data_IF_224316480091
#
_entry.id   IF_224316480091
#
_cell.length_a   1.000
_cell.length_b   1.000
_cell.length_c   1.000
_cell.angle_alpha   90.00
_cell.angle_beta   90.00
_cell.angle_gamma   90.00
#
_symmetry.space_group_name_H-M   'P 1'
#
loop_
_entity.id
_entity.type
_entity.pdbx_description
1 polymer ?
#
# COMPACT_ATOMS: atom_id res chain seq x y z
N UNK A 1 20.48 -16.27 -7.11
CA UNK A 1 20.86 -17.59 -6.90
C UNK A 1 20.21 -17.55 -5.55
N UNK A 2 19.31 -18.55 -5.92
CA UNK A 2 18.79 -19.31 -3.98
C UNK A 2 20.25 -19.76 -3.14
N UNK A 3 19.94 -19.74 -1.88
CA UNK A 3 21.21 -20.20 -1.30
C UNK A 3 20.22 -21.91 -1.33
N UNK A 4 21.93 -22.88 -1.49
CA UNK A 4 21.60 -24.11 -1.39
C UNK A 4 21.71 -24.58 -0.05
N UNK A 5 20.22 -25.93 0.31
CA UNK A 5 19.34 -25.97 1.48
C UNK A 5 20.36 -25.71 3.05
N UNK A 6 19.90 -25.59 3.82
CA UNK A 6 20.34 -24.87 5.12
C UNK A 6 21.05 -26.15 6.08
N UNK A 7 23.15 -25.96 6.03
CA UNK A 7 23.27 -26.74 6.82
C UNK A 7 23.19 -26.46 8.63
N UNK A 8 24.04 -27.39 9.21
CA UNK A 8 24.10 -27.24 10.41
C UNK A 8 25.20 -26.47 11.06
N UNK A 9 26.20 -26.21 9.92
CA UNK A 9 27.01 -25.16 9.88
C UNK A 9 26.65 -23.76 9.88
N UNK A 10 25.46 -23.29 9.23
CA UNK A 10 24.77 -21.94 9.47
C UNK A 10 24.13 -22.08 10.22
N UNK A 11 23.66 -22.68 11.56
CA UNK A 11 23.27 -22.48 12.65
C UNK A 11 24.53 -22.73 14.01
N UNK A 12 25.44 -22.36 13.06
CA UNK A 12 26.71 -22.88 14.52
C UNK A 12 26.93 -21.82 15.21
N UNK A 13 26.94 -20.36 14.57
CA UNK A 13 26.72 -18.88 15.22
C UNK A 13 25.91 -18.20 14.09
N UNK A 14 25.78 -16.65 15.26
CA UNK A 14 24.41 -15.91 14.47
C UNK A 14 25.48 -15.31 13.06
N UNK A 15 26.94 -15.16 13.43
CA UNK A 15 27.58 -14.70 12.15
C UNK A 15 27.37 -15.38 10.83
N UNK A 16 26.99 -17.06 10.73
CA UNK A 16 27.10 -17.90 9.95
C UNK A 16 25.48 -18.01 9.73
N UNK A 17 24.50 -17.64 10.40
CA UNK A 17 23.50 -17.51 10.37
C UNK A 17 22.94 -16.50 9.52
N UNK A 18 23.23 -14.86 9.61
CA UNK A 18 23.00 -13.81 8.97
C UNK A 18 23.52 -13.71 7.49
N UNK A 19 24.56 -14.31 7.62
CA UNK A 19 25.55 -14.51 6.29
C UNK A 19 24.95 -15.43 4.88
N UNK A 20 23.78 -16.42 5.37
CA UNK A 20 23.28 -17.41 4.78
C UNK A 20 21.93 -16.47 3.97
N UNK A 21 21.44 -16.22 5.05
CA UNK A 21 20.29 -15.01 4.96
C UNK A 21 20.05 -13.66 4.06
N UNK A 22 21.66 -13.66 4.28
CA UNK A 22 21.99 -11.77 3.50
C UNK A 22 20.97 -11.39 2.45
N UNK A 23 21.18 -12.27 1.20
CA UNK A 23 20.38 -12.26 0.24
C UNK A 23 18.86 -12.25 -0.15
N UNK A 24 18.26 -12.51 0.89
CA UNK A 24 17.12 -12.52 1.32
C UNK A 24 16.31 -11.55 2.30
N UNK A 25 17.10 -11.19 3.06
CA UNK A 25 17.04 -9.97 3.55
C UNK A 25 15.71 -8.79 3.06
N UNK A 26 16.92 -8.30 2.06
CA UNK A 26 16.08 -7.20 1.57
C UNK A 26 14.59 -7.53 0.82
N UNK A 27 14.41 -8.52 0.27
CA UNK A 27 13.24 -9.26 -0.41
C UNK A 27 12.27 -9.00 1.08
N UNK A 28 12.42 -9.37 2.39
CA UNK A 28 11.77 -9.88 3.56
C UNK A 28 11.40 -8.48 4.05
N UNK A 29 12.16 -7.28 4.12
CA UNK A 29 12.49 -6.18 4.62
C UNK A 29 11.31 -5.62 3.70
N UNK A 30 11.51 -5.53 2.13
CA UNK A 30 10.64 -5.37 1.04
C UNK A 30 8.77 -5.63 1.60
N UNK A 31 8.97 -7.19 1.70
CA UNK A 31 7.43 -7.65 2.09
C UNK A 31 7.34 -6.98 2.76
N UNK A 32 7.85 -6.94 4.00
CA UNK A 32 7.05 -6.43 5.50
C UNK A 32 6.50 -4.49 5.11
N UNK A 33 7.39 -3.95 4.59
CA UNK A 33 6.92 -2.51 3.79
C UNK A 33 5.79 -2.64 3.16
N UNK A 34 5.42 -3.72 2.42
CA UNK A 34 3.88 -3.82 1.80
C UNK A 34 3.16 -4.38 2.29
N UNK A 35 3.04 -4.47 4.06
CA UNK A 35 2.37 -4.65 4.78
C UNK A 35 1.58 -3.76 5.40
N UNK A 36 3.08 -2.55 6.06
CA UNK A 36 2.76 -1.55 7.09
C UNK A 36 1.60 -0.46 6.37
N UNK A 37 1.65 0.31 5.58
CA UNK A 37 0.99 1.64 4.83
C UNK A 37 0.05 0.76 3.91
N UNK A 38 0.43 -0.13 3.39
CA UNK A 38 -0.29 -0.75 1.67
C UNK A 38 -1.84 -1.56 1.94
N UNK A 39 -1.97 -2.19 3.63
CA UNK A 39 -3.06 -2.65 4.20
C UNK A 39 -4.24 -1.68 3.99
N UNK A 40 -4.04 -0.18 4.05
CA UNK A 40 -5.12 0.93 3.63
C UNK A 40 -5.44 0.96 2.37
N UNK A 41 -4.70 0.68 1.30
CA UNK A 41 -4.95 0.45 -0.29
C UNK A 41 -5.59 -0.63 -0.11
N UNK A 42 -6.08 -2.07 0.56
CA UNK A 42 -6.49 -3.14 0.39
C UNK A 42 -7.57 -2.90 0.86
N UNK A 43 -7.78 -2.26 1.87
CA UNK A 43 -9.15 -1.51 2.55
C UNK A 43 -10.24 -0.79 1.61
N UNK A 44 -9.40 0.52 0.93
CA UNK A 44 -9.96 1.02 0.66
C UNK A 44 -10.90 0.74 -0.83
N UNK A 45 -10.08 0.11 -1.42
CA UNK A 45 -10.55 -0.59 -3.19
C UNK A 45 -12.33 -1.41 -2.81
N UNK A 46 -12.25 -2.46 -1.82
CA UNK A 46 -13.90 -2.95 -1.43
C UNK A 46 -14.69 -1.49 -1.24
N UNK A 47 -14.22 -0.75 -0.22
CA UNK A 47 -15.18 0.58 -0.12
C UNK A 47 -15.60 1.33 -1.05
N UNK A 48 -14.91 1.33 -1.77
CA UNK A 48 -14.81 2.37 -3.11
C UNK A 48 -16.13 1.82 -3.97
N UNK A 49 -15.48 0.15 -4.05
CA UNK A 49 -16.87 -0.66 -5.07
C UNK A 49 -17.89 -0.36 -4.17
N UNK A 50 -18.00 -0.82 -2.91
CA UNK A 50 -19.30 -1.20 -2.35
C UNK A 50 -20.18 -0.15 -1.67
N UNK A 51 -19.08 1.47 -1.79
CA UNK A 51 -20.23 2.27 -1.87
C UNK A 51 -20.19 3.29 -3.10
N UNK A 52 -20.37 2.15 -4.54
CA UNK A 52 -20.48 2.91 -5.19
C UNK A 52 -19.45 4.14 -5.80
N UNK A 53 -18.55 4.68 -5.17
CA UNK A 53 -17.48 5.78 -5.18
C UNK A 53 -16.66 5.59 -6.00
N UNK A 54 -16.30 4.73 -6.94
CA UNK A 54 -14.61 4.08 -7.46
C UNK A 54 -14.95 4.98 -9.34
N UNK A 55 -15.28 6.50 -8.84
CA UNK A 55 -15.07 7.52 -10.07
C UNK A 55 -13.88 6.97 -10.92
N UNK A 56 -13.74 7.64 -11.53
CA UNK A 56 -12.40 7.92 -12.99
C UNK A 56 -11.15 8.71 -12.01
N UNK A 57 -11.37 9.67 -10.95
CA UNK A 57 -10.29 10.51 -10.20
C UNK A 57 -9.63 9.23 -9.12
N UNK A 58 -10.61 8.25 -8.56
CA UNK A 58 -9.98 7.00 -7.61
C UNK A 58 -9.37 6.37 -8.03
N UNK A 59 -9.68 6.01 -9.66
CA UNK A 59 -9.42 4.64 -10.94
C UNK A 59 -8.12 5.60 -10.97
N UNK A 60 -7.57 6.56 -11.05
CA UNK A 60 -6.23 7.05 -12.05
C UNK A 60 -5.35 7.52 -10.58
N UNK A 61 -5.70 7.54 -9.28
CA UNK A 61 -4.96 8.10 -8.24
C UNK A 61 -4.49 6.45 -7.70
N UNK A 62 -5.44 5.78 -8.33
CA UNK A 62 -4.85 3.92 -7.43
C UNK A 62 -4.02 3.21 -8.48
N UNK A 63 -3.84 3.83 -9.54
CA UNK A 63 -3.03 3.32 -10.76
C UNK A 63 -1.62 3.81 -10.27
N UNK A 64 -1.55 5.49 -10.27
CA UNK A 64 -0.49 5.93 -9.16
C UNK A 64 -0.10 5.27 -8.42
N UNK A 65 -0.76 5.17 -7.61
CA UNK A 65 -0.46 4.40 -6.12
C UNK A 65 0.19 3.55 -6.46
N UNK A 66 -0.07 2.60 -7.04
CA UNK A 66 0.49 1.09 -7.63
C UNK A 66 1.76 1.32 -8.53
N UNK A 67 1.63 2.30 -9.42
CA UNK A 67 2.58 2.61 -10.31
C UNK A 67 4.37 2.78 -8.91
N UNK A 68 4.08 3.85 -8.36
CA UNK A 68 4.74 4.36 -7.06
C UNK A 68 5.07 2.87 -6.48
N UNK A 69 4.42 2.09 -5.54
CA UNK A 69 4.99 0.99 -4.87
C UNK A 69 5.85 0.06 -6.06
N UNK A 70 5.72 -0.30 -7.42
CA UNK A 70 5.98 -0.97 -8.25
C UNK A 70 7.60 0.23 -8.33
N UNK A 71 8.00 0.83 -8.72
CA UNK A 71 8.92 1.80 -8.98
C UNK A 71 9.43 1.64 -7.36
N UNK A 72 9.69 2.03 -6.41
CA UNK A 72 9.89 1.75 -5.08
C UNK A 72 10.45 0.33 -4.87
N UNK A 73 9.45 -0.65 -4.91
CA UNK A 73 9.90 -1.98 -4.84
C UNK A 73 11.46 -2.23 -6.14
N UNK A 74 11.36 -1.93 -6.94
CA UNK A 74 12.60 -1.81 -8.16
C UNK A 74 13.47 -0.95 -7.23
N UNK A 75 13.88 0.05 -6.94
CA UNK A 75 14.82 0.84 -6.36
C UNK A 75 15.25 -0.05 -5.02
N UNK A 76 14.35 -0.14 -4.23
CA UNK A 76 15.12 -1.30 -3.10
C UNK A 76 15.68 -2.68 -2.72
N UNK A 77 15.21 -3.03 -4.15
CA UNK A 77 15.58 -4.48 -4.78
C UNK A 77 17.08 -4.03 -5.81
N UNK A 78 16.98 -3.36 -6.08
CA UNK A 78 17.91 -3.22 -7.22
C UNK A 78 19.28 -1.96 -6.78
N UNK A 79 19.38 -0.83 -6.58
CA UNK A 79 20.46 0.22 -5.91
C UNK A 79 20.51 0.49 -4.66
N UNK A 80 19.39 0.01 -4.27
CA UNK A 80 18.91 0.07 -2.86
C UNK A 80 19.33 1.70 -2.14
N UNK A 81 19.15 3.10 -2.93
CA UNK A 81 19.28 4.54 -2.79
C UNK A 81 18.32 4.82 -1.56
N UNK A 82 18.62 4.51 -0.47
CA UNK A 82 17.82 5.23 0.89
C UNK A 82 17.06 6.52 0.34
N UNK A 83 17.65 7.25 -0.22
CA UNK A 83 16.98 8.69 -0.75
C UNK A 83 16.07 8.84 -1.59
N UNK A 84 16.34 8.25 -2.44
CA UNK A 84 15.28 7.51 -3.29
C UNK A 84 14.29 6.80 -2.98
N UNK A 85 14.00 5.82 -2.35
CA UNK A 85 13.18 5.19 -1.49
C UNK A 85 12.26 5.89 -0.88
N UNK A 86 13.11 6.82 0.03
CA UNK A 86 12.37 7.20 1.33
C UNK A 86 11.45 8.38 0.34
N UNK A 87 11.80 9.14 -1.02
CA UNK A 87 11.23 10.05 -1.77
C UNK A 87 9.44 9.22 -2.20
N UNK A 88 10.00 8.46 -2.97
CA UNK A 88 9.08 7.38 -3.89
C UNK A 88 7.93 6.70 -2.30
N UNK A 89 8.33 6.24 -1.22
CA UNK A 89 7.62 5.69 -0.24
C UNK A 89 6.46 7.04 0.02
N UNK A 90 7.43 8.58 0.80
CA UNK A 90 6.65 9.45 0.89
C UNK A 90 5.37 9.81 -0.26
N UNK A 91 5.52 9.83 -1.56
CA UNK A 91 5.09 9.96 -2.25
C UNK A 91 4.02 9.39 -2.32
N UNK A 92 3.89 8.20 -2.70
CA UNK A 92 2.84 6.97 -1.96
C UNK A 92 1.78 6.70 -1.26
N UNK A 93 3.04 7.43 -0.19
CA UNK A 93 2.01 7.90 0.90
C UNK A 93 0.56 8.90 1.02
N UNK A 94 1.39 9.67 -0.11
CA UNK A 94 0.34 11.22 -0.49
C UNK A 94 -0.61 11.38 -1.32
N UNK A 95 -0.33 9.90 -2.17
CA UNK A 95 -0.96 9.70 -2.91
C UNK A 95 -2.23 8.80 -2.29
N UNK A 96 -2.19 7.63 -1.36
CA UNK A 96 -3.00 7.12 -0.57
C UNK A 96 -4.13 7.73 0.47
N UNK A 97 -3.14 8.85 0.78
CA UNK A 97 -4.07 9.62 1.98
C UNK A 97 -5.12 10.63 1.15
N UNK A 98 -4.24 10.79 -0.52
CA UNK A 98 -5.33 11.88 -1.04
C UNK A 98 -6.78 10.93 -1.87
N UNK A 99 -6.44 9.29 -1.73
CA UNK A 99 -7.61 8.72 -2.16
C UNK A 99 -8.80 8.01 -0.92
N UNK A 100 -8.22 7.97 0.31
CA UNK A 100 -8.60 8.39 1.32
C UNK A 100 -9.98 9.57 1.65
N UNK A 101 -9.19 10.66 1.65
CA UNK A 101 -9.61 11.76 1.74
C UNK A 101 -10.92 12.49 0.75
N UNK A 102 -10.86 11.95 -0.44
CA UNK A 102 -11.86 11.71 -1.79
C UNK A 102 -12.89 10.92 -1.14
N UNK A 103 -12.22 9.80 -0.86
CA UNK A 103 -13.59 8.95 -0.57
C UNK A 103 -14.73 9.37 0.35
N UNK A 104 -13.36 9.87 1.85
CA UNK A 104 -14.40 10.33 2.76
C UNK A 104 -15.92 11.31 2.02
N UNK A 105 -14.93 12.63 1.44
CA UNK A 105 -15.76 13.71 0.85
C UNK A 105 -17.14 13.38 0.27
N UNK A 106 -16.58 12.03 -0.85
CA UNK A 106 -17.74 11.93 -1.39
C UNK A 106 -18.44 10.80 -0.78
N UNK A 107 -18.60 10.08 0.11
CA UNK A 107 -19.13 9.36 0.99
C UNK A 107 -20.04 10.28 1.83
N UNK A 108 -19.21 10.67 2.70
CA UNK A 108 -20.14 12.48 3.80
C UNK A 108 -21.12 12.92 2.60
N UNK A 109 -20.85 13.49 1.17
CA UNK A 109 -22.01 13.75 0.74
C UNK A 109 -23.19 12.97 0.26
N UNK A 110 -22.57 12.09 -0.33
CA UNK A 110 -23.86 11.01 -0.56
C UNK A 110 -24.22 11.16 0.96
N UNK A 111 -24.38 10.85 2.23
CA UNK A 111 -25.35 10.35 3.41
C UNK A 111 -26.12 11.52 3.58
N UNK A 112 -25.25 12.93 3.36
CA UNK A 112 -26.13 13.99 3.33
C UNK A 112 -27.07 13.86 2.46
N UNK A 113 -26.70 13.73 1.24
CA UNK A 113 -27.71 14.33 0.44
C UNK A 113 -29.03 13.16 0.53
N UNK A 114 -29.02 11.07 1.01
CA UNK A 114 -29.15 10.36 1.56
C UNK A 114 -30.49 10.99 2.21
N UNK A 115 -29.81 11.63 3.34
CA UNK A 115 -31.13 11.91 4.53
C UNK A 115 -32.02 13.12 4.16
N UNK A 116 -31.73 14.02 2.85
CA UNK A 116 -32.23 14.70 2.90
C UNK A 116 -33.50 14.32 1.93
N UNK A 117 -32.89 13.37 1.11
CA UNK A 117 -34.34 12.78 0.21
C UNK A 117 -35.05 11.66 1.13
N UNK A 118 -34.94 11.28 2.26
CA UNK A 118 -35.54 10.49 3.17
C UNK A 118 -36.52 11.67 3.57
N UNK A 119 -35.93 12.71 4.08
CA UNK A 119 -36.66 13.84 5.15
C UNK A 119 -38.02 14.80 4.14
N UNK A 120 -37.70 14.46 2.92
CA UNK A 120 -38.59 15.00 1.92
C UNK A 120 -39.47 13.94 1.63
N UNK A 121 -39.12 12.60 1.22
CA UNK A 121 -40.31 11.31 1.65
C UNK A 121 -41.21 11.62 2.62
N UNK A 122 -40.71 11.93 4.21
CA UNK A 122 -41.65 11.46 4.87
C UNK A 122 -42.25 12.77 5.41
N UNK A 123 -42.07 13.94 4.33
CA UNK A 123 -43.49 14.67 5.32
C UNK A 123 -44.99 14.52 3.75
N UNK A 124 -45.57 14.92 4.77
CA UNK A 124 -46.97 14.28 4.93
C UNK A 124 -47.63 15.11 3.53
#
# INVERSE_FOLDING_TARGET
MLPSRPRREDFASDAAYRRYFQPVEAADRNLTNLFEMPVLFFAIVPLLMGTQQAGIAQVVLAWFYVALRAVHSWIHLGGNDVRQRSRVFFLSQAVLSAMWIGFFIDFASAAVAYSHAIGLAAQP
#
